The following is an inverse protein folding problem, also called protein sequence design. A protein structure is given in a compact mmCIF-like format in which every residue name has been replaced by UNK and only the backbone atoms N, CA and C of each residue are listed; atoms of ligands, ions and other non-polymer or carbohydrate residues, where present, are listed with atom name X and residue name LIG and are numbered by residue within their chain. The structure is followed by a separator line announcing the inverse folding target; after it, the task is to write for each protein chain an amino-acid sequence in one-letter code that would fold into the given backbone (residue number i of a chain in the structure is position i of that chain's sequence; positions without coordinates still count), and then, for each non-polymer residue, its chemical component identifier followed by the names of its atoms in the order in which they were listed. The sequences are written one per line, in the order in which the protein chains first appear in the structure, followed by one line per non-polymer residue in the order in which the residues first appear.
data_IF_818847368498
#
_entry.id   IF_818847368498
#
_cell.length_a   1.000
_cell.length_b   1.000
_cell.length_c   1.000
_cell.angle_alpha   90.00
_cell.angle_beta   90.00
_cell.angle_gamma   90.00
#
_symmetry.space_group_name_H-M   'P 1'
#
loop_
_entity.id
_entity.type
_entity.pdbx_description
1 polymer ?
#
# COMPACT_ATOMS: atom_id res chain seq x y z
N UNK A 1 -39.98 3.95 -67.60
CA UNK A 1 -39.85 5.78 -67.07
C UNK A 1 -40.68 5.80 -65.84
N UNK A 2 -40.03 5.22 -64.65
CA UNK A 2 -40.50 6.03 -63.49
C UNK A 2 -39.35 6.38 -62.49
N UNK A 3 -38.16 6.63 -62.83
CA UNK A 3 -36.81 7.27 -62.07
C UNK A 3 -36.58 8.19 -61.08
N UNK A 4 -37.38 9.53 -61.59
CA UNK A 4 -37.51 10.56 -60.99
C UNK A 4 -38.36 10.38 -59.86
N UNK A 5 -39.80 9.68 -60.09
CA UNK A 5 -40.97 9.27 -58.86
C UNK A 5 -40.05 8.89 -57.53
N UNK A 6 -39.38 7.88 -57.76
CA UNK A 6 -39.24 6.66 -57.06
C UNK A 6 -38.02 7.57 -56.64
N UNK A 7 -37.01 7.98 -56.80
CA UNK A 7 -35.90 8.95 -56.21
C UNK A 7 -36.67 9.76 -55.18
N UNK A 8 -37.64 10.82 -55.65
CA UNK A 8 -38.41 11.69 -54.92
C UNK A 8 -38.33 10.81 -53.52
N UNK A 9 -39.45 9.45 -53.61
CA UNK A 9 -39.92 8.62 -52.64
C UNK A 9 -38.98 8.75 -51.89
N UNK A 10 -37.64 7.76 -52.25
CA UNK A 10 -36.56 7.39 -51.59
C UNK A 10 -35.60 8.91 -50.78
N UNK A 11 -35.90 9.90 -50.76
CA UNK A 11 -35.25 10.99 -50.47
C UNK A 11 -36.25 11.62 -49.59
N UNK A 12 -37.65 11.70 -49.73
CA UNK A 12 -38.41 12.07 -48.59
C UNK A 12 -38.36 10.41 -47.54
N UNK A 13 -37.99 9.29 -47.73
CA UNK A 13 -37.98 8.67 -46.64
C UNK A 13 -36.67 8.56 -45.99
N UNK A 14 -35.80 9.50 -46.60
CA UNK A 14 -33.95 9.41 -45.71
C UNK A 14 -34.44 11.37 -45.04
N UNK A 15 -35.16 11.88 -45.37
CA UNK A 15 -35.79 12.52 -44.68
C UNK A 15 -35.79 12.49 -43.18
N UNK A 16 -37.12 11.83 -43.15
CA UNK A 16 -38.15 10.96 -42.13
C UNK A 16 -37.11 10.53 -41.36
N UNK A 17 -36.45 9.09 -42.24
CA UNK A 17 -35.41 8.83 -41.17
C UNK A 17 -34.34 9.31 -40.26
N UNK A 18 -33.88 10.46 -41.10
CA UNK A 18 -33.17 11.74 -39.95
C UNK A 18 -33.62 12.28 -39.18
N UNK A 19 -34.82 12.83 -39.39
CA UNK A 19 -36.09 13.31 -38.34
C UNK A 19 -36.11 12.54 -36.95
N UNK A 20 -36.21 11.27 -37.44
CA UNK A 20 -36.30 10.06 -35.90
C UNK A 20 -35.26 10.06 -35.50
N UNK A 21 -34.14 10.16 -36.06
CA UNK A 21 -32.30 10.01 -35.46
C UNK A 21 -32.47 11.66 -35.08
N UNK A 22 -32.67 12.96 -35.89
CA UNK A 22 -32.57 14.42 -34.75
C UNK A 22 -33.43 13.73 -33.54
N UNK A 23 -34.77 13.57 -33.33
CA UNK A 23 -35.36 13.32 -32.36
C UNK A 23 -34.88 12.57 -31.19
N UNK A 24 -34.11 11.48 -31.83
CA UNK A 24 -33.82 10.68 -30.50
C UNK A 24 -32.54 11.02 -30.23
N UNK A 25 -31.71 11.95 -31.00
CA UNK A 25 -30.71 12.65 -30.45
C UNK A 25 -31.18 13.65 -29.32
N UNK A 26 -31.95 14.32 -29.90
CA UNK A 26 -32.59 15.59 -28.52
C UNK A 26 -32.90 14.65 -27.52
N UNK A 27 -33.84 13.60 -26.98
CA UNK A 27 -33.87 12.70 -25.94
C UNK A 27 -32.68 12.18 -25.29
N UNK A 28 -31.83 11.72 -26.01
CA UNK A 28 -30.72 10.80 -25.46
C UNK A 28 -29.84 12.59 -25.00
N UNK A 29 -29.82 13.68 -25.57
CA UNK A 29 -28.91 14.64 -25.02
C UNK A 29 -29.92 15.16 -23.74
N UNK A 30 -31.27 14.86 -23.33
CA UNK A 30 -31.77 15.65 -22.36
C UNK A 30 -31.63 14.81 -21.16
N UNK A 31 -31.40 13.23 -21.53
CA UNK A 31 -31.19 12.51 -20.58
C UNK A 31 -29.51 12.52 -19.75
N UNK A 32 -28.59 12.90 -20.52
CA UNK A 32 -27.13 13.51 -20.57
C UNK A 32 -27.27 14.29 -19.33
N UNK A 33 -28.09 15.74 -19.74
CA UNK A 33 -27.98 16.58 -19.08
C UNK A 33 -28.85 16.56 -17.52
N UNK A 34 -29.64 15.54 -17.27
CA UNK A 34 -30.69 14.96 -16.38
C UNK A 34 -29.56 14.45 -15.63
N UNK A 35 -28.60 13.14 -16.20
CA UNK A 35 -27.08 12.89 -15.41
C UNK A 35 -26.47 13.58 -14.83
N UNK A 36 -26.03 14.95 -15.58
CA UNK A 36 -25.26 15.40 -15.31
C UNK A 36 -25.47 16.59 -13.46
N UNK A 37 -26.72 16.69 -13.84
CA UNK A 37 -27.42 17.59 -12.99
C UNK A 37 -27.28 16.70 -11.64
N UNK A 38 -27.69 15.37 -11.64
CA UNK A 38 -27.21 14.39 -10.49
C UNK A 38 -26.05 14.14 -10.33
N UNK A 39 -25.01 14.22 -11.23
CA UNK A 39 -23.65 14.44 -10.98
C UNK A 39 -23.60 15.30 -9.90
N UNK A 40 -24.15 16.72 -10.53
CA UNK A 40 -23.36 17.87 -10.08
C UNK A 40 -24.00 17.92 -8.46
N UNK A 41 -25.55 17.62 -8.03
CA UNK A 41 -26.00 17.36 -6.91
C UNK A 41 -25.40 16.62 -5.95
N UNK A 42 -24.64 15.12 -6.08
CA UNK A 42 -24.21 14.50 -5.50
C UNK A 42 -22.55 15.22 -5.15
N UNK A 43 -21.83 15.64 -6.32
CA UNK A 43 -20.78 16.19 -5.71
C UNK A 43 -20.85 17.21 -4.77
N UNK A 44 -22.02 17.85 -4.70
CA UNK A 44 -22.14 18.57 -3.64
C UNK A 44 -22.66 18.07 -2.61
N UNK A 45 -23.15 17.21 -2.49
CA UNK A 45 -23.60 16.71 -1.27
C UNK A 45 -21.83 15.80 -0.55
N UNK A 46 -21.35 15.62 -1.57
CA UNK A 46 -19.64 15.15 -1.18
C UNK A 46 -19.22 15.76 -0.86
N UNK A 47 -19.39 17.14 -1.24
CA UNK A 47 -18.15 18.37 -0.95
C UNK A 47 -18.81 18.88 0.15
N UNK A 48 -20.17 19.03 0.78
CA UNK A 48 -20.78 19.24 1.87
C UNK A 48 -20.36 18.40 3.23
N UNK A 49 -20.58 17.29 2.76
CA UNK A 49 -20.27 16.01 3.78
C UNK A 49 -18.28 15.97 4.70
N UNK A 50 -17.38 16.03 3.05
CA UNK A 50 -15.81 16.85 3.23
C UNK A 50 -15.91 17.67 3.92
N UNK A 51 -16.83 19.27 3.91
CA UNK A 51 -16.08 19.99 5.07
C UNK A 51 -16.91 19.97 6.06
N UNK A 52 -17.64 19.33 6.50
CA UNK A 52 -17.46 19.04 7.94
C UNK A 52 -16.03 18.31 8.27
N UNK A 53 -15.92 17.42 7.51
CA UNK A 53 -14.72 16.37 8.30
C UNK A 53 -13.74 17.58 8.28
N UNK A 54 -13.48 18.57 7.10
CA UNK A 54 -12.26 18.97 6.80
C UNK A 54 -11.23 20.24 7.62
N UNK A 55 -11.58 20.41 9.36
CA UNK A 55 -10.30 20.54 10.11
C UNK A 55 -9.27 19.88 10.11
N UNK A 56 -9.52 18.49 9.77
CA UNK A 56 -8.48 17.53 10.00
C UNK A 56 -7.63 16.98 9.09
N UNK A 57 -8.03 17.99 7.52
CA UNK A 57 -7.27 16.97 6.13
C UNK A 57 -6.93 17.97 5.22
N UNK A 58 -6.85 19.48 5.31
CA UNK A 58 -6.77 20.16 4.16
C UNK A 58 -5.61 21.00 3.91
N UNK A 59 -4.46 20.21 3.13
CA UNK A 59 -3.77 21.25 2.10
C UNK A 59 -3.08 20.18 0.61
N UNK A 60 -4.17 19.34 0.36
CA UNK A 60 -3.26 18.50 -0.61
C UNK A 60 -3.92 18.66 -2.27
N UNK A 61 -5.54 19.26 -2.48
CA UNK A 61 -6.15 19.21 -3.94
C UNK A 61 -6.37 20.63 -4.60
N UNK A 62 -5.70 21.54 -4.75
CA UNK A 62 -5.60 22.94 -5.62
C UNK A 62 -4.21 23.13 -5.88
N UNK A 63 -3.91 22.44 -7.29
CA UNK A 63 -2.74 23.28 -8.24
C UNK A 63 -2.97 22.26 -8.94
N UNK A 64 -3.16 21.72 -10.33
CA UNK A 64 -2.87 21.78 -11.47
C UNK A 64 -3.00 23.00 -12.80
N UNK A 65 -1.76 23.17 -12.60
CA UNK A 65 -1.22 24.22 -13.54
C UNK A 65 0.33 24.85 -13.50
N UNK A 66 1.30 24.80 -13.86
CA UNK A 66 2.52 25.40 -14.13
C UNK A 66 3.50 25.06 -12.62
N UNK A 67 4.59 24.64 -12.23
CA UNK A 67 5.59 24.93 -12.48
C UNK A 67 6.59 23.50 -12.02
N UNK A 68 7.74 23.27 -12.87
CA UNK A 68 9.06 22.91 -12.48
C UNK A 68 9.16 22.41 -10.82
N UNK A 69 9.06 20.85 -10.19
CA UNK A 69 8.80 21.14 -8.81
C UNK A 69 8.86 19.49 -8.52
N UNK A 70 9.83 18.50 -8.45
CA UNK A 70 9.54 17.14 -7.30
C UNK A 70 8.25 16.15 -8.10
N UNK A 71 8.28 15.76 -8.43
CA UNK A 71 7.42 14.65 -8.45
C UNK A 71 7.46 14.05 -7.08
N UNK A 72 6.04 14.06 -6.77
CA UNK A 72 5.04 14.10 -5.12
C UNK A 72 5.63 12.83 -4.95
N UNK A 73 6.35 11.70 -4.35
CA UNK A 73 6.23 10.68 -4.04
C UNK A 73 4.96 10.13 -3.58
N UNK A 74 4.53 9.50 -4.30
CA UNK A 74 2.94 8.70 -4.01
C UNK A 74 2.96 7.79 -2.82
N UNK A 75 2.64 7.70 -1.65
CA UNK A 75 2.99 7.20 -0.14
C UNK A 75 2.59 5.78 -0.67
N UNK A 76 2.96 4.95 -0.73
CA UNK A 76 2.51 3.28 -1.00
C UNK A 76 2.09 2.80 0.59
N UNK A 77 0.32 2.51 0.56
CA UNK A 77 -0.14 1.80 1.79
C UNK A 77 1.10 0.41 2.24
N UNK A 78 1.23 0.13 3.10
CA UNK A 78 1.82 -1.12 3.08
C UNK A 78 0.75 -2.07 4.19
N UNK A 79 0.54 -3.20 4.01
CA UNK A 79 -0.26 -3.85 4.77
C UNK A 79 0.53 -5.15 4.81
N UNK A 80 -0.32 -5.52 6.36
CA UNK A 80 0.11 -6.94 6.97
C UNK A 80 -0.73 -7.91 6.45
N UNK A 81 -0.40 -9.43 6.91
CA UNK A 81 -1.66 -10.15 6.84
C UNK A 81 -2.62 -10.03 8.20
N UNK A 82 -3.19 -10.63 8.17
CA UNK A 82 -4.54 -10.41 9.23
C UNK A 82 -3.92 -11.59 10.37
N UNK A 83 -3.55 -11.36 11.26
CA UNK A 83 -3.32 -12.62 12.35
C UNK A 83 -3.71 -13.57 13.01
N UNK A 84 -5.32 -13.74 12.42
CA UNK A 84 -6.16 -14.39 12.53
C UNK A 84 -7.51 -14.20 12.13
N UNK A 85 -8.47 -15.47 11.56
CA UNK A 85 -9.79 -15.22 11.18
C UNK A 85 -10.86 -15.33 12.45
N UNK A 86 -10.12 -15.84 13.57
CA UNK A 86 -10.89 -16.00 14.63
C UNK A 86 -10.06 -15.94 15.86
N UNK A 87 -10.34 -15.43 17.07
CA UNK A 87 -9.68 -15.08 18.16
C UNK A 87 -9.37 -16.74 19.05
N UNK A 88 -10.60 -17.09 18.69
CA UNK A 88 -10.43 -18.63 19.36
C UNK A 88 -9.25 -19.42 18.96
N UNK A 89 -8.74 -19.05 17.62
CA UNK A 89 -7.35 -20.33 17.20
C UNK A 89 -6.41 -19.30 17.46
N UNK A 90 -6.33 -17.93 18.24
CA UNK A 90 -5.03 -17.57 18.56
C UNK A 90 -4.55 -18.64 20.21
N UNK A 91 -5.95 -19.32 20.76
CA UNK A 91 -5.09 -20.20 21.50
C UNK A 91 -4.92 -21.13 21.84
N UNK A 92 -4.19 -21.70 21.09
CA UNK A 92 -3.76 -22.85 20.32
C UNK A 92 -2.57 -22.87 19.69
N UNK A 93 -2.12 -21.70 19.44
CA UNK A 93 -0.77 -21.16 19.21
C UNK A 93 0.38 -21.79 19.88
N UNK A 94 1.13 -22.84 19.63
CA UNK A 94 1.59 -23.29 19.92
C UNK A 94 3.12 -22.55 19.37
N UNK A 95 4.13 -21.88 20.39
CA UNK A 95 5.16 -22.09 19.58
C UNK A 95 6.25 -22.77 20.19
N UNK A 96 7.10 -23.32 18.76
CA UNK A 96 8.57 -23.79 19.43
C UNK A 96 9.72 -23.72 20.23
N UNK A 97 9.65 -24.58 20.83
CA UNK A 97 10.70 -24.10 22.18
C UNK A 97 12.24 -24.59 21.65
N UNK A 98 13.07 -23.41 21.45
CA UNK A 98 14.65 -24.27 21.11
C UNK A 98 15.69 -23.93 22.57
N UNK A 99 16.31 -24.44 23.31
CA UNK A 99 17.04 -24.28 24.75
C UNK A 99 18.46 -23.77 23.74
N UNK A 100 18.46 -22.67 24.57
CA UNK A 100 19.64 -21.89 24.68
C UNK A 100 20.48 -21.67 26.00
N UNK A 101 21.52 -21.20 26.00
CA UNK A 101 22.83 -20.76 26.98
C UNK A 101 22.16 -19.58 28.02
N UNK A 102 21.88 -19.48 29.07
CA UNK A 102 21.52 -17.98 29.71
C UNK A 102 22.20 -17.26 29.21
N UNK A 103 23.51 -17.01 28.80
CA UNK A 103 24.00 -15.72 28.57
C UNK A 103 23.63 -15.19 27.09
N UNK A 104 23.07 -16.72 26.01
CA UNK A 104 22.47 -16.08 25.04
C UNK A 104 21.40 -15.61 24.84
N UNK A 105 20.39 -16.24 25.72
CA UNK A 105 18.93 -15.80 26.33
C UNK A 105 19.19 -14.39 26.80
N UNK A 106 19.87 -13.69 27.45
CA UNK A 106 20.15 -12.75 28.47
C UNK A 106 20.51 -11.05 26.79
N UNK A 107 21.68 -11.75 26.39
CA UNK A 107 21.58 -11.01 24.73
C UNK A 107 20.65 -11.01 23.86
N UNK A 108 19.81 -11.69 23.44
CA UNK A 108 18.15 -11.58 23.02
C UNK A 108 17.73 -10.44 23.80
N UNK A 109 17.40 -10.84 25.09
CA UNK A 109 16.20 -10.04 26.06
C UNK A 109 16.72 -8.82 25.50
N UNK A 110 18.23 -8.24 25.89
CA UNK A 110 18.55 -7.00 25.73
C UNK A 110 18.53 -6.41 24.20
N UNK A 111 18.95 -7.03 23.60
CA UNK A 111 18.74 -6.39 22.10
C UNK A 111 16.98 -6.24 21.63
N UNK A 112 16.21 -6.88 22.47
CA UNK A 112 15.00 -6.87 22.33
C UNK A 112 14.51 -5.27 22.97
N UNK A 113 14.86 -5.61 24.28
CA UNK A 113 14.49 -4.29 25.41
C UNK A 113 15.03 -2.54 24.15
N UNK A 114 15.95 -3.04 23.84
CA UNK A 114 17.02 -1.61 23.18
C UNK A 114 16.61 -1.39 22.22
N UNK A 115 15.40 -2.46 21.20
CA UNK A 115 14.67 -1.62 20.32
C UNK A 115 13.22 -1.04 20.25
N UNK A 116 13.12 0.01 20.03
CA UNK A 116 11.96 1.24 19.85
C UNK A 116 10.80 0.46 19.50
N UNK A 117 11.18 -0.16 18.55
CA UNK A 117 9.39 -1.32 18.31
C UNK A 117 9.11 -2.47 19.29
N UNK A 118 9.75 -2.86 19.84
CA UNK A 118 9.89 -3.74 21.11
C UNK A 118 9.93 -3.70 22.24
N UNK A 119 10.34 -2.52 22.70
CA UNK A 119 10.57 -2.33 24.29
C UNK A 119 9.55 -2.17 25.24
N UNK A 120 8.32 -1.87 24.49
CA UNK A 120 7.15 -2.14 25.41
C UNK A 120 6.48 -3.41 25.58
N UNK A 121 6.96 -4.41 25.06
CA UNK A 121 6.48 -5.97 25.43
C UNK A 121 6.66 -6.12 26.73
N UNK A 122 5.84 -6.61 27.13
CA UNK A 122 5.70 -7.72 28.80
C UNK A 122 6.66 -8.28 28.68
N UNK A 123 7.46 -8.70 29.73
CA UNK A 123 8.20 -9.51 30.04
C UNK A 123 7.88 -11.01 29.89
N UNK A 124 7.29 -11.46 29.92
CA UNK A 124 6.22 -12.72 29.49
C UNK A 124 6.42 -13.04 28.18
N UNK A 125 5.88 -12.10 27.38
CA UNK A 125 6.19 -12.43 25.99
C UNK A 125 7.56 -12.04 25.44
N UNK A 126 8.22 -11.30 25.82
CA UNK A 126 9.96 -11.04 25.84
C UNK A 126 10.24 -12.41 25.86
N UNK A 127 9.93 -13.22 26.97
CA UNK A 127 10.82 -14.58 27.17
C UNK A 127 9.80 -15.55 26.18
N UNK A 128 8.77 -15.51 25.86
CA UNK A 128 7.99 -16.38 24.58
C UNK A 128 8.68 -16.10 23.48
N UNK A 129 9.10 -15.22 23.28
CA UNK A 129 10.15 -14.73 22.04
C UNK A 129 11.81 -15.15 21.76
N UNK A 130 12.11 -15.06 22.99
CA UNK A 130 13.49 -15.25 22.98
C UNK A 130 13.31 -16.55 23.26
N UNK A 131 12.66 -17.67 23.61
CA UNK A 131 12.30 -19.47 23.40
C UNK A 131 12.10 -19.91 22.31
N UNK A 132 11.38 -18.77 21.69
CA UNK A 132 11.02 -19.76 20.23
C UNK A 132 11.96 -19.55 18.76
N UNK A 133 12.97 -18.32 19.25
CA UNK A 133 14.10 -17.60 18.17
C UNK A 133 15.11 -19.29 18.28
N UNK A 134 15.67 -18.97 16.89
CA UNK A 134 16.40 -20.74 16.95
C UNK A 134 18.03 -19.77 16.65
N UNK A 135 18.79 -20.74 16.79
CA UNK A 135 20.29 -20.61 16.50
C UNK A 135 20.42 -20.69 14.91
N UNK A 136 21.65 -19.75 14.36
CA UNK A 136 21.61 -20.19 12.62
C UNK A 136 23.14 -19.38 12.52
N UNK A 137 24.07 -20.53 11.85
CA UNK A 137 25.19 -20.26 11.97
C UNK A 137 25.62 -19.98 10.38
N UNK A 138 26.49 -18.88 10.02
CA UNK A 138 26.60 -18.24 8.47
C UNK A 138 28.29 -18.65 8.44
N UNK A 139 28.65 -18.38 7.14
CA UNK A 139 30.25 -18.55 6.94
C UNK A 139 30.32 -17.20 7.09
N UNK A 140 31.86 -17.18 6.83
CA UNK A 140 32.52 -16.22 6.35
C UNK A 140 31.95 -15.61 4.79
N UNK A 141 32.21 -14.07 4.55
CA UNK A 141 31.70 -14.02 3.42
C UNK A 141 30.21 -14.22 3.31
N UNK A 142 29.65 -14.89 3.98
CA UNK A 142 27.95 -15.15 3.98
C UNK A 142 26.83 -14.04 3.47
N UNK A 143 26.03 -13.52 2.72
CA UNK A 143 25.00 -12.75 2.46
C UNK A 143 23.89 -13.26 3.35
N UNK A 144 23.04 -12.63 4.48
CA UNK A 144 21.82 -13.05 5.25
C UNK A 144 20.92 -12.70 4.75
N UNK A 145 21.27 -11.31 4.06
CA UNK A 145 19.66 -10.95 3.79
C UNK A 145 20.34 -9.97 2.28
N UNK A 146 19.60 -10.08 1.01
CA UNK A 146 19.92 -9.46 -0.14
C UNK A 146 18.67 -7.67 0.08
N UNK A 147 19.64 -7.48 -0.59
CA UNK A 147 18.66 -6.00 -0.73
C UNK A 147 17.29 -6.36 -1.80
N UNK A 148 15.92 -5.77 -1.03
CA UNK A 148 15.20 -6.27 -2.86
C UNK A 148 14.30 -7.47 -2.64
N UNK A 149 15.12 -8.45 -1.59
CA UNK A 149 14.16 -9.60 -0.88
C UNK A 149 12.96 -9.32 0.25
N UNK A 150 12.00 -10.24 -0.04
CA UNK A 150 11.47 -9.61 1.17
C UNK A 150 11.15 -10.50 2.45
N UNK A 151 11.39 -9.51 3.15
CA UNK A 151 11.77 -9.63 5.11
C UNK A 151 10.58 -10.39 5.74
N UNK A 152 10.81 -11.50 5.93
CA UNK A 152 9.90 -12.16 6.47
C UNK A 152 10.57 -12.19 8.46
N UNK A 153 11.84 -12.62 8.37
CA UNK A 153 12.33 -12.48 9.68
C UNK A 153 13.32 -11.71 10.84
N UNK A 154 13.32 -11.67 11.76
CA UNK A 154 14.55 -11.07 12.35
C UNK A 154 15.71 -11.68 13.41
N UNK A 155 16.62 -11.23 13.06
CA UNK A 155 17.97 -11.30 13.52
C UNK A 155 18.29 -10.78 14.69
N UNK A 156 18.99 -11.41 15.73
CA UNK A 156 20.01 -11.16 16.64
C UNK A 156 21.09 -11.51 16.29
N UNK A 157 22.18 -10.87 16.46
CA UNK A 157 23.85 -11.01 16.00
C UNK A 157 24.62 -11.38 17.36
N UNK A 158 24.75 -12.88 17.94
CA UNK A 158 25.99 -12.90 18.68
C UNK A 158 27.54 -13.09 18.96
N UNK A 159 27.84 -11.74 19.06
CA UNK A 159 29.16 -11.61 19.02
C UNK A 159 29.88 -10.12 18.30
N UNK A 160 31.06 -9.89 18.85
CA UNK A 160 31.91 -8.29 18.41
C UNK A 160 32.02 -8.50 16.71
N UNK A 161 31.31 -8.03 15.98
CA UNK A 161 31.56 -8.01 14.29
C UNK A 161 32.77 -6.66 14.51
N UNK A 162 34.24 -6.57 14.69
CA UNK A 162 35.08 -5.42 14.48
C UNK A 162 34.64 -5.10 12.96
N UNK A 163 34.27 -4.38 13.05
CA UNK A 163 33.77 -2.63 11.97
C UNK A 163 33.34 -1.93 12.43
N UNK A 164 34.05 -0.24 12.36
CA UNK A 164 33.08 0.63 13.32
C UNK A 164 32.18 1.24 12.58
N UNK A 165 31.18 1.82 13.47
CA UNK A 165 30.71 3.27 12.90
C UNK A 165 29.99 3.64 11.79
N UNK A 166 28.77 3.99 11.35
CA UNK A 166 27.72 4.64 12.18
C UNK A 166 26.94 4.77 11.05
N UNK A 167 25.68 5.30 12.38
CA UNK A 167 24.30 6.05 12.36
C UNK A 167 23.61 6.26 10.96
N UNK A 168 22.97 6.36 10.12
CA UNK A 168 21.91 7.55 9.69
C UNK A 168 22.52 6.84 8.04
N UNK A 169 21.05 6.64 7.57
CA UNK A 169 20.58 7.32 6.23
C UNK A 169 19.66 6.94 5.46
N UNK A 170 17.85 7.33 5.38
CA UNK A 170 17.09 7.27 4.49
C UNK A 170 17.15 5.89 4.05
N UNK A 171 15.22 5.63 3.58
CA UNK A 171 15.14 4.74 2.86
C UNK A 171 15.53 4.50 1.25
N UNK A 172 16.08 3.38 0.99
CA UNK A 172 15.78 2.77 -0.41
C UNK A 172 17.01 3.26 -1.36
N UNK A 173 17.73 2.51 -2.45
CA UNK A 173 16.44 1.01 -3.34
C UNK A 173 17.27 -0.14 -3.17
N UNK A 174 16.15 -1.19 -3.47
CA UNK A 174 16.39 -2.59 -4.23
C UNK A 174 15.14 -2.25 -5.44
N UNK A 175 15.78 -2.33 -6.79
CA UNK A 175 15.31 -2.79 -7.61
C UNK A 175 14.89 -4.15 -7.67
N UNK A 176 13.52 -4.04 -7.70
CA UNK A 176 12.96 -5.27 -8.82
C UNK A 176 12.35 -4.55 -9.94
N UNK A 177 13.04 -4.83 -11.07
CA UNK A 177 12.20 -3.84 -12.34
C UNK A 177 10.92 -4.46 -12.69
N UNK A 178 9.75 -3.84 -12.63
CA UNK A 178 8.52 -3.74 -13.58
C UNK A 178 7.70 -3.00 -13.32
N UNK A 179 7.65 -1.37 -13.65
CA UNK A 179 7.10 -0.68 -13.27
C UNK A 179 7.59 0.13 -11.64
N UNK A 180 8.78 0.60 -11.85
CA UNK A 180 8.81 1.90 -11.03
C UNK A 180 8.49 2.32 -9.89
N UNK A 181 7.86 1.65 -9.08
CA UNK A 181 7.50 2.22 -6.97
C UNK A 181 8.41 0.96 -6.44
N UNK A 182 9.49 1.74 -5.71
CA UNK A 182 9.99 0.71 -4.37
C UNK A 182 9.40 0.52 -2.97
N UNK A 183 8.83 -0.78 -2.70
CA UNK A 183 8.16 -1.13 -1.79
C UNK A 183 9.18 -1.39 -0.37
N UNK A 184 9.32 -0.30 0.78
CA UNK A 184 10.65 -0.31 2.09
C UNK A 184 9.47 -1.16 2.57
N UNK A 185 10.03 -2.47 3.43
CA UNK A 185 9.28 -3.11 4.09
C UNK A 185 10.57 -3.22 5.34
N UNK A 186 10.42 -2.05 6.71
CA UNK A 186 11.09 -2.07 7.64
C UNK A 186 11.62 -3.79 7.97
N UNK A 187 12.72 -3.74 7.63
CA UNK A 187 14.10 -4.69 8.37
C UNK A 187 14.34 -4.29 9.89
N UNK A 188 14.05 -5.10 10.62
CA UNK A 188 14.63 -4.96 11.94
C UNK A 188 15.44 -5.28 12.51
N UNK A 189 16.41 -5.17 11.79
CA UNK A 189 17.71 -6.19 12.52
C UNK A 189 18.38 -5.74 13.97
N UNK A 190 18.29 -5.97 15.19
CA UNK A 190 18.81 -5.83 16.42
C UNK A 190 19.93 -6.52 16.39
N UNK A 191 21.17 -4.86 16.79
CA UNK A 191 21.87 -4.88 16.80
C UNK A 191 22.54 -4.70 18.54
N UNK A 192 23.35 -5.45 19.07
CA UNK A 192 23.44 -5.63 20.31
C UNK A 192 24.75 -4.95 20.32
#
# INVERSE_FOLDING_TARGET
MGTLRDLQYALQEKIEELRQRDALIDELELELDQKDELIQRLQNELDKYRSVIKPATQQVHKQTTNTLGEQRTKRQAISAEPTAFDIQDLSHVTLPFYPKSPQSKDLIKEAILDNDFMKNLEISQIQEIVDCMYPVEYGKDSCIIKEGDVGSLVYVMEGTIIFPLLLLILFLPCCQRSNNVPICCPLIILSV
#
